data_IF_286421766793
#
_entry.id   IF_286421766793
#
_cell.length_a   1.000
_cell.length_b   1.000
_cell.length_c   1.000
_cell.angle_alpha   90.00
_cell.angle_beta   90.00
_cell.angle_gamma   90.00
#
_symmetry.space_group_name_H-M   'P 1'
#
loop_
_entity.id
_entity.type
_entity.pdbx_description
1 polymer ?
#
# COMPACT_ATOMS: atom_id res chain seq x y z
N UNK A 1 1.76 -6.39 21.04
CA UNK A 1 2.72 -6.01 19.57
C UNK A 1 1.59 -7.61 18.71
N UNK A 2 1.19 -8.39 19.37
CA UNK A 2 0.92 -9.83 18.55
C UNK A 2 -1.12 -10.13 18.51
N UNK A 3 -1.75 -8.96 19.13
CA UNK A 3 -2.97 -9.35 19.10
C UNK A 3 -3.81 -8.56 18.17
N UNK A 4 -4.88 -8.51 17.88
CA UNK A 4 -5.99 -8.00 16.81
C UNK A 4 -5.95 -6.41 17.31
N UNK A 5 -6.12 -5.71 18.71
CA UNK A 5 -6.30 -5.16 19.13
C UNK A 5 -5.28 -3.94 18.92
N UNK A 6 -3.85 -4.73 19.08
CA UNK A 6 -2.91 -4.00 18.61
C UNK A 6 -2.78 -3.43 17.32
N UNK A 7 -3.44 -4.51 16.22
CA UNK A 7 -2.92 -4.47 15.00
C UNK A 7 -4.04 -3.40 14.58
N UNK A 8 -5.50 -3.29 15.07
CA UNK A 8 -6.54 -1.98 15.16
C UNK A 8 -6.14 -0.71 15.26
N UNK A 9 -5.31 -1.13 15.93
CA UNK A 9 -4.46 0.22 16.92
C UNK A 9 -3.83 1.16 15.90
N UNK A 10 -2.66 0.13 15.15
CA UNK A 10 -1.75 0.01 14.55
C UNK A 10 -2.59 0.87 12.91
N UNK A 11 -3.18 0.04 12.47
CA UNK A 11 -4.44 1.02 11.44
C UNK A 11 -4.75 2.27 11.74
N UNK A 12 -5.73 2.25 12.76
CA UNK A 12 -6.03 3.57 13.17
C UNK A 12 -4.86 4.66 13.32
N UNK A 13 -3.82 4.49 13.80
CA UNK A 13 -2.40 5.67 13.82
C UNK A 13 -2.02 5.82 12.80
N UNK A 14 -1.67 4.78 11.62
CA UNK A 14 -1.37 5.21 10.24
C UNK A 14 -2.52 6.24 9.30
N UNK A 15 -3.53 5.64 9.43
CA UNK A 15 -4.84 6.12 8.69
C UNK A 15 -5.21 7.82 9.33
N UNK A 16 -4.85 8.23 10.81
CA UNK A 16 -4.67 9.67 11.23
C UNK A 16 -3.49 10.27 10.59
N UNK A 17 -2.29 9.19 10.50
CA UNK A 17 -0.60 9.92 10.21
C UNK A 17 -0.91 10.90 8.80
N UNK A 18 -2.01 9.86 7.90
CA UNK A 18 -2.48 9.52 6.44
C UNK A 18 -3.64 10.65 5.81
N UNK A 19 -3.81 11.68 5.87
CA UNK A 19 -5.33 12.47 5.85
C UNK A 19 -5.76 12.00 4.21
N UNK A 20 -4.84 11.71 3.40
CA UNK A 20 -4.92 11.43 2.05
C UNK A 20 -6.24 10.22 1.98
N UNK A 21 -5.70 9.64 2.47
CA UNK A 21 -7.01 8.16 2.85
C UNK A 21 -8.47 8.63 3.07
N UNK A 22 -8.31 9.92 3.90
CA UNK A 22 -9.85 10.54 4.17
C UNK A 22 -10.35 11.46 2.89
N UNK A 23 -9.72 12.32 2.68
CA UNK A 23 -9.95 13.59 1.98
C UNK A 23 -9.21 13.63 0.33
N UNK A 24 -8.16 12.58 0.16
CA UNK A 24 -7.65 12.80 -1.26
C UNK A 24 -8.76 11.69 -2.01
N UNK A 25 -8.04 11.80 -3.87
CA UNK A 25 -8.91 11.05 -4.58
C UNK A 25 -8.22 9.58 -4.09
N UNK A 26 -8.78 8.63 -4.40
CA UNK A 26 -8.85 7.25 -4.38
C UNK A 26 -9.41 6.69 -5.89
N UNK A 27 -8.37 6.42 -6.41
CA UNK A 27 -7.77 5.37 -7.19
C UNK A 27 -7.43 3.75 -7.58
N UNK A 28 -8.26 2.86 -7.69
CA UNK A 28 -7.90 1.43 -7.83
C UNK A 28 -6.50 1.19 -9.14
N UNK A 29 -5.50 0.73 -8.55
CA UNK A 29 -4.37 0.36 -9.25
C UNK A 29 -4.59 -1.16 -9.93
N UNK A 30 -4.41 -0.88 -11.57
CA UNK A 30 -4.93 -2.53 -12.18
C UNK A 30 -3.49 -2.77 -12.34
N UNK A 31 -3.72 -4.50 -12.24
CA UNK A 31 -2.89 -5.18 -12.37
C UNK A 31 -3.99 -6.84 -12.40
N UNK A 32 -3.06 -8.21 -12.68
CA UNK A 32 -3.09 -9.26 -13.32
C UNK A 32 -3.63 -10.59 -11.71
N UNK A 33 -3.98 -9.72 -10.71
CA UNK A 33 -3.58 -10.92 -9.15
C UNK A 33 -5.39 -10.66 -9.09
N UNK A 34 -6.03 -10.93 -9.47
CA UNK A 34 -7.31 -10.78 -9.01
C UNK A 34 -8.08 -10.86 -7.50
N UNK A 35 -6.68 -11.34 -6.30
CA UNK A 35 -7.31 -11.51 -5.16
C UNK A 35 -6.62 -10.56 -4.53
N UNK A 36 -5.66 -9.82 -5.03
CA UNK A 36 -5.40 -8.28 -4.54
C UNK A 36 -5.73 -6.93 -4.99
N UNK A 37 -6.13 -6.44 -3.85
CA UNK A 37 -7.26 -4.86 -3.73
C UNK A 37 -5.71 -3.83 -4.34
N UNK A 38 -5.61 -2.86 -5.21
CA UNK A 38 -4.35 -2.20 -4.70
C UNK A 38 -5.42 -0.94 -5.23
N UNK A 39 -5.11 0.53 -4.00
CA UNK A 39 -5.75 1.86 -3.92
C UNK A 39 -4.70 2.71 -3.99
N UNK A 40 -4.58 3.74 -4.99
CA UNK A 40 -3.52 4.94 -4.89
C UNK A 40 -4.77 5.80 -4.04
N UNK A 41 -4.29 6.55 -3.34
CA UNK A 41 -4.76 7.99 -2.35
C UNK A 41 -4.03 8.85 -2.69
N UNK A 42 -4.60 10.03 -3.77
CA UNK A 42 -3.34 11.72 -3.78
C UNK A 42 -4.04 12.51 -3.41
N UNK A 43 -3.38 13.24 -2.94
CA UNK A 43 -3.92 14.69 -2.73
C UNK A 43 -3.32 15.98 -3.67
N UNK A 44 -3.76 16.28 -4.73
CA UNK A 44 -2.97 17.15 -6.15
C UNK A 44 -2.25 18.63 -5.10
N UNK A 45 -3.43 18.87 -3.68
CA UNK A 45 -2.83 20.03 -3.14
C UNK A 45 -1.85 20.02 -2.47
N UNK A 46 -1.68 18.79 -1.78
CA UNK A 46 -0.36 18.59 -0.77
C UNK A 46 0.57 17.11 -1.50
N UNK A 47 1.63 17.46 -2.67
CA UNK A 47 2.10 16.60 -3.11
C UNK A 47 3.69 16.04 -2.57
N UNK A 48 3.57 14.45 -2.68
CA UNK A 48 4.29 13.92 -1.68
C UNK A 48 3.80 13.34 -0.46
N UNK A 49 2.33 13.32 -0.48
CA UNK A 49 1.86 12.47 0.81
C UNK A 49 0.69 11.43 0.48
N UNK A 50 1.42 10.56 -0.81
CA UNK A 50 -0.20 9.84 -1.57
C UNK A 50 0.64 8.53 -0.91
N UNK A 51 -0.42 7.06 -1.01
CA UNK A 51 0.26 6.34 -0.11
C UNK A 51 -1.06 5.28 -1.29
N UNK A 52 -0.09 3.78 -1.19
CA UNK A 52 -0.74 2.73 -2.00
C UNK A 52 -1.02 2.00 -0.83
N UNK A 53 -2.20 1.84 -1.25
CA UNK A 53 -2.65 0.43 0.08
C UNK A 53 -2.99 -0.91 -0.97
N UNK A 54 -2.52 -2.17 -0.64
CA UNK A 54 -2.61 -2.97 -0.84
C UNK A 54 -3.07 -4.21 0.03
N UNK A 55 -4.17 -4.75 -0.63
CA UNK A 55 -4.83 -5.68 0.18
C UNK A 55 -5.09 -7.13 -0.24
N UNK A 56 -4.52 -8.32 -0.03
CA UNK A 56 -4.91 -9.52 -0.17
C UNK A 56 -6.64 -9.91 0.43
N UNK A 57 -7.40 -9.77 -1.20
CA UNK A 57 -8.57 -10.60 -0.23
C UNK A 57 -9.02 -12.18 -0.20
N UNK A 58 -7.58 -12.81 -0.69
CA UNK A 58 -7.84 -14.54 -0.35
C UNK A 58 -7.12 -14.38 0.74
N UNK A 59 -7.69 -15.91 0.83
CA UNK A 59 -6.84 -16.82 1.92
C UNK A 59 -5.52 -17.35 1.68
N UNK A 60 -4.97 -17.05 0.69
CA UNK A 60 -3.51 -17.89 0.58
C UNK A 60 -2.72 -17.08 -0.15
N UNK A 61 -1.54 -17.29 0.01
CA UNK A 61 0.09 -16.18 -0.15
C UNK A 61 -0.40 -16.16 -1.73
N UNK A 62 0.46 -14.34 -2.47
CA UNK A 62 0.54 -14.47 -3.46
C UNK A 62 1.80 -13.24 -3.93
N UNK A 63 1.99 -13.47 -5.28
CA UNK A 63 3.35 -12.34 -5.46
C UNK A 63 2.09 -11.35 -6.41
N UNK A 64 2.05 -10.17 -6.31
CA UNK A 64 1.93 -9.33 -7.16
C UNK A 64 2.71 -8.29 -7.92
N UNK A 65 2.78 -8.13 -8.85
CA UNK A 65 3.13 -7.15 -9.44
C UNK A 65 2.32 -5.75 -9.91
N UNK A 66 2.82 -4.27 -9.62
CA UNK A 66 2.14 -3.13 -9.44
C UNK A 66 3.06 -2.72 -10.28
N UNK A 67 2.40 -1.44 -11.73
CA UNK A 67 2.72 -0.44 -12.26
C UNK A 67 2.99 0.79 -11.26
N UNK A 68 4.02 1.09 -10.48
CA UNK A 68 3.17 2.22 -9.31
C UNK A 68 3.33 3.69 -9.90
N UNK A 69 2.83 4.47 -9.22
CA UNK A 69 2.30 5.66 -9.21
C UNK A 69 3.50 7.11 -8.85
N UNK A 70 4.62 6.80 -9.08
CA UNK A 70 5.82 7.25 -8.47
C UNK A 70 7.04 7.53 -9.63
N UNK A 71 7.09 8.74 -9.02
CA UNK A 71 8.86 8.71 -9.91
C UNK A 71 9.32 7.65 -9.45
N UNK A 72 10.73 6.81 -10.99
CA UNK A 72 11.31 5.46 -10.33
C UNK A 72 12.52 5.89 -10.89
N UNK A 73 13.41 5.23 -10.28
CA UNK A 73 13.27 4.65 -9.36
C UNK A 73 12.88 5.40 -7.86
N UNK A 74 12.41 4.55 -7.02
CA UNK A 74 12.19 4.70 -5.51
C UNK A 74 11.74 4.08 -4.85
N UNK A 75 12.13 4.44 -3.47
CA UNK A 75 12.20 3.45 -2.22
C UNK A 75 11.15 3.86 -1.39
N UNK A 76 9.55 3.11 -1.16
CA UNK A 76 8.70 3.66 -0.31
C UNK A 76 8.57 2.54 0.96
N UNK A 77 8.11 3.40 2.05
CA UNK A 77 8.33 2.86 3.70
C UNK A 77 6.77 2.14 3.72
N UNK A 78 6.72 0.61 4.01
CA UNK A 78 5.49 -0.03 4.04
C UNK A 78 5.16 0.33 6.29
N UNK A 79 4.01 1.55 5.97
CA UNK A 79 3.49 1.84 6.91
C UNK A 79 3.22 0.58 8.25
N UNK A 80 3.32 -0.54 7.70
CA UNK A 80 2.21 -1.22 8.53
C UNK A 80 3.69 -2.48 9.01
N UNK A 81 4.39 -2.68 8.29
CA UNK A 81 5.34 -3.88 8.31
C UNK A 81 6.47 -2.49 8.87
N UNK A 82 7.13 -1.23 8.75
CA UNK A 82 8.05 -0.42 8.85
C UNK A 82 9.49 -1.14 8.08
N UNK A 83 8.78 -1.62 7.02
CA UNK A 83 10.20 -2.27 5.93
C UNK A 83 10.28 -1.20 4.95
N UNK A 84 11.14 -1.09 3.89
CA UNK A 84 11.39 -0.67 3.06
C UNK A 84 11.08 -1.66 1.27
N UNK A 85 10.56 -1.12 0.53
CA UNK A 85 10.41 -1.87 -0.59
C UNK A 85 10.94 -1.32 -1.27
N UNK A 86 11.47 -2.03 -3.31
CA UNK A 86 11.50 -0.48 -3.74
C UNK A 86 10.65 -1.17 -5.04
N UNK A 87 10.65 0.25 -5.76
CA UNK A 87 10.62 0.63 -6.90
C UNK A 87 11.32 0.21 -8.09
N UNK A 88 11.27 -0.62 -9.18
CA UNK A 88 12.20 -0.69 -10.30
C UNK A 88 12.53 0.38 -11.05
N UNK A 89 13.37 0.78 -11.81
CA UNK A 89 13.60 1.67 -13.19
C UNK A 89 12.58 1.89 -13.76
N UNK A 90 11.65 0.33 -14.20
CA UNK A 90 10.68 0.54 -15.10
C UNK A 90 9.44 1.40 -14.33
N UNK A 91 9.58 1.22 -12.90
CA UNK A 91 8.57 2.05 -12.15
C UNK A 91 7.43 0.52 -11.88
N UNK A 92 8.17 -0.92 -11.35
CA UNK A 92 7.54 -1.71 -11.32
C UNK A 92 7.62 -2.32 -9.97
N UNK A 93 6.49 -2.34 -8.93
CA UNK A 93 6.45 -2.72 -7.66
C UNK A 93 6.63 -4.13 -7.45
N UNK A 94 7.04 -5.29 -6.84
CA UNK A 94 6.89 -6.43 -6.74
C UNK A 94 7.06 -7.15 -5.47
N UNK A 95 5.83 -7.20 -4.81
CA UNK A 95 5.15 -7.88 -3.54
C UNK A 95 4.70 -9.30 -3.17
N UNK A 96 5.35 -9.80 -2.28
CA UNK A 96 4.55 -11.19 -1.84
C UNK A 96 3.68 -10.73 -0.73
N UNK A 97 2.21 -11.39 -0.45
CA UNK A 97 1.18 -11.10 0.50
C UNK A 97 0.98 -12.24 0.98
N UNK A 98 0.92 -12.16 2.17
CA UNK A 98 0.51 -13.56 3.05
C UNK A 98 -1.34 -13.53 2.48
N UNK A 99 -2.00 -14.58 3.10
CA UNK A 99 -3.35 -14.50 2.75
C UNK A 99 -4.11 -13.69 3.72
N UNK A 100 -4.46 -12.89 3.28
CA UNK A 100 -5.38 -11.95 4.12
C UNK A 100 -4.66 -10.61 4.82
N UNK A 101 -3.18 -10.68 3.74
CA UNK A 101 -2.43 -9.68 4.73
C UNK A 101 -2.52 -8.32 3.33
N UNK A 102 -1.96 -7.06 4.31
CA UNK A 102 -2.08 -5.78 3.91
C UNK A 102 -0.66 -5.13 4.17
N UNK A 103 -0.22 -4.20 2.93
CA UNK A 103 0.75 -3.16 3.22
C UNK A 103 0.09 -1.98 2.95
N UNK A 104 0.59 -1.24 3.32
CA UNK A 104 0.59 0.47 3.03
C UNK A 104 1.49 1.61 2.60
N UNK A 105 1.84 1.86 1.59
CA UNK A 105 3.21 2.25 0.78
C UNK A 105 3.51 3.87 0.94
N UNK A 106 4.44 4.29 1.16
CA UNK A 106 4.50 5.91 1.00
C UNK A 106 5.76 6.21 0.99
#
# INVERSE_FOLDING_TARGET
PSSLLAWITLLVERYRECPVLAWGRCRVLDHDTPAVFALHADDPDAAGRDVVTLHNLGSTPVRVVLSMPVPAPATLTDLLGGTEVEVDRDGRLVVEMEGYGSMWLR
#
